data_IF_790959990257
#
_entry.id   IF_790959990257
#
_cell.length_a   1.000
_cell.length_b   1.000
_cell.length_c   1.000
_cell.angle_alpha   90.00
_cell.angle_beta   90.00
_cell.angle_gamma   90.00
#
_symmetry.space_group_name_H-M   'P 1'
#
loop_
_entity.id
_entity.type
_entity.pdbx_description
1 polymer ?
#
# COMPACT_ATOMS: atom_id res chain seq x y z
N UNK A 1 -18.12 21.31 -10.82
CA UNK A 1 -16.71 20.61 -10.89
C UNK A 1 -17.36 19.63 -9.70
N UNK A 2 -18.14 18.34 -9.65
CA UNK A 2 -18.14 17.79 -8.36
C UNK A 2 -16.64 17.17 -7.98
N UNK A 3 -16.11 17.49 -6.94
CA UNK A 3 -15.32 16.72 -6.35
C UNK A 3 -15.57 15.67 -6.18
N UNK A 4 -14.87 14.80 -6.66
CA UNK A 4 -15.18 12.95 -6.63
C UNK A 4 -15.06 13.23 -5.09
N UNK A 5 -15.48 12.30 -4.57
CA UNK A 5 -15.63 11.96 -2.68
C UNK A 5 -14.82 11.41 -2.63
N UNK A 6 -14.00 11.36 -2.36
CA UNK A 6 -12.22 10.62 -2.27
C UNK A 6 -13.02 10.18 -0.76
N UNK A 7 -12.49 8.56 -0.57
CA UNK A 7 -12.49 7.96 0.75
C UNK A 7 -10.79 7.71 1.11
N UNK A 8 -10.62 8.29 2.22
CA UNK A 8 -9.27 8.04 2.96
C UNK A 8 -9.42 6.73 3.64
N UNK A 9 -8.57 5.83 3.17
CA UNK A 9 -7.87 4.29 3.48
C UNK A 9 -6.72 4.48 4.87
N UNK A 10 -7.04 4.27 6.04
CA UNK A 10 -6.17 3.98 6.84
C UNK A 10 -5.69 2.31 6.77
N UNK A 11 -4.00 2.05 6.73
CA UNK A 11 -3.56 0.85 6.29
C UNK A 11 -3.05 0.61 7.43
N UNK A 12 -2.20 -0.50 8.34
CA UNK A 12 -1.68 -0.53 9.07
C UNK A 12 -1.07 -2.07 8.53
N UNK A 13 0.39 -1.88 8.21
CA UNK A 13 0.73 -3.04 7.40
C UNK A 13 1.93 -3.32 8.30
N UNK A 14 2.36 -4.44 8.44
CA UNK A 14 3.24 -5.17 9.63
C UNK A 14 3.84 -5.95 8.42
N UNK A 15 5.38 -5.52 8.78
CA UNK A 15 6.97 -6.16 7.80
C UNK A 15 7.31 -7.19 8.36
N UNK A 16 7.06 -7.60 9.60
CA UNK A 16 7.08 -8.61 10.14
C UNK A 16 6.47 -9.75 9.18
N UNK A 17 5.20 -9.52 9.86
CA UNK A 17 4.82 -10.63 8.83
C UNK A 17 4.22 -10.63 7.49
N UNK A 18 4.41 -9.55 6.83
CA UNK A 18 4.54 -8.71 5.43
C UNK A 18 2.79 -8.81 5.20
N UNK A 19 1.91 -8.07 5.83
CA UNK A 19 0.90 -8.42 5.84
C UNK A 19 -0.16 -7.44 6.03
N UNK A 20 -1.39 -6.94 5.69
CA UNK A 20 -2.21 -5.71 6.19
C UNK A 20 -2.58 -6.64 7.28
N UNK A 21 -2.69 -5.76 8.75
CA UNK A 21 -2.91 -6.19 9.83
C UNK A 21 -4.30 -5.26 10.45
N UNK A 22 -4.21 -3.92 9.59
CA UNK A 22 -5.82 -2.95 10.27
C UNK A 22 -5.92 -2.43 8.74
N UNK A 23 -7.61 -2.38 8.36
CA UNK A 23 -7.72 -1.57 7.36
C UNK A 23 -9.12 -0.70 7.52
N UNK A 24 -8.90 0.59 7.77
CA UNK A 24 -9.60 1.66 7.82
C UNK A 24 -10.55 2.63 7.15
N UNK A 25 -12.16 2.50 6.92
CA UNK A 25 -12.42 3.29 5.55
C UNK A 25 -12.61 4.87 6.50
N UNK A 26 -12.61 6.32 5.73
CA UNK A 26 -12.66 7.20 6.45
C UNK A 26 -13.61 7.87 5.04
N UNK A 27 -15.32 8.47 5.28
CA UNK A 27 -15.84 8.90 4.56
C UNK A 27 -15.06 10.75 4.47
N UNK A 28 -14.42 11.24 6.18
CA UNK A 28 -14.41 12.26 5.93
C UNK A 28 -12.77 12.48 6.39
N UNK A 29 -11.99 13.14 6.08
CA UNK A 29 -10.22 13.34 5.88
C UNK A 29 -10.35 13.86 7.22
N UNK A 30 -10.76 14.72 7.86
CA UNK A 30 -10.60 15.31 9.47
C UNK A 30 -10.22 13.87 10.28
N UNK A 31 -11.77 12.69 9.78
CA UNK A 31 -10.95 11.68 10.96
C UNK A 31 -10.28 10.95 10.89
N UNK A 32 -9.55 10.65 8.97
CA UNK A 32 -8.39 9.75 8.94
C UNK A 32 -7.39 10.39 9.33
N UNK A 33 -6.92 12.08 9.13
CA UNK A 33 -6.02 12.16 9.82
C UNK A 33 -5.72 11.75 11.17
N UNK A 34 -7.09 12.43 11.88
CA UNK A 34 -6.66 12.09 13.21
C UNK A 34 -6.17 10.88 13.57
N UNK A 35 -6.88 9.96 13.23
CA UNK A 35 -6.93 8.43 13.16
C UNK A 35 -5.39 8.18 12.95
N UNK A 36 -4.93 8.64 11.82
CA UNK A 36 -3.63 8.30 11.14
C UNK A 36 -2.48 9.05 12.19
N UNK A 37 -2.49 10.07 12.47
CA UNK A 37 -1.63 10.62 13.82
C UNK A 37 -2.13 9.65 15.25
N UNK A 38 -2.90 9.24 15.50
CA UNK A 38 -3.13 8.51 16.34
C UNK A 38 -2.39 7.32 16.31
N UNK A 39 -2.60 6.85 15.05
CA UNK A 39 -1.80 5.78 15.71
C UNK A 39 -0.45 5.35 14.84
N UNK A 40 0.51 6.58 14.03
CA UNK A 40 1.60 7.03 14.26
C UNK A 40 2.05 6.89 15.53
N UNK A 41 1.53 7.99 15.96
CA UNK A 41 1.79 8.24 17.38
C UNK A 41 1.88 6.68 18.19
N UNK A 42 1.06 6.09 18.74
CA UNK A 42 0.88 4.70 18.78
C UNK A 42 1.96 3.63 18.50
N UNK A 43 2.54 3.92 17.32
CA UNK A 43 3.93 3.16 16.60
C UNK A 43 4.74 3.36 15.74
N UNK A 44 4.61 4.58 16.72
CA UNK A 44 6.63 5.50 16.48
C UNK A 44 7.38 4.89 16.79
N UNK A 45 7.36 4.16 17.94
CA UNK A 45 8.67 3.22 18.74
C UNK A 45 9.23 1.93 17.87
N UNK A 46 7.23 1.44 16.81
CA UNK A 46 7.51 0.07 16.36
C UNK A 46 7.66 0.05 15.06
N UNK A 47 8.87 0.09 14.46
CA UNK A 47 9.53 0.40 13.42
C UNK A 47 9.53 -1.07 12.55
N UNK A 48 8.71 -2.14 12.65
CA UNK A 48 7.72 -2.84 12.49
C UNK A 48 6.33 -2.78 11.87
N UNK A 49 5.51 -2.02 12.45
CA UNK A 49 4.64 -1.70 11.84
C UNK A 49 4.36 -0.29 11.69
N UNK A 50 4.28 -0.03 9.93
CA UNK A 50 4.03 0.94 8.83
C UNK A 50 2.43 1.53 8.65
N UNK A 51 2.17 2.76 9.33
CA UNK A 51 0.85 2.99 9.32
C UNK A 51 1.14 4.08 8.34
N UNK A 52 -0.23 3.39 6.86
CA UNK A 52 -0.17 4.84 5.79
C UNK A 52 -1.69 5.30 5.41
N UNK A 53 -1.80 6.18 5.24
CA UNK A 53 -3.04 7.13 4.84
C UNK A 53 -3.28 7.08 2.98
N UNK A 54 -4.13 6.57 2.69
CA UNK A 54 -4.49 6.62 0.78
C UNK A 54 -5.73 6.93 0.77
N UNK A 55 -5.75 8.21 0.02
CA UNK A 55 -6.74 8.90 -0.28
C UNK A 55 -7.28 7.99 -1.98
N UNK A 56 -8.41 7.24 -2.52
CA UNK A 56 -8.96 6.71 -3.16
C UNK A 56 -10.56 6.67 -3.42
N UNK A 57 -10.71 6.50 -4.67
CA UNK A 57 -12.37 6.39 -5.03
C UNK A 57 -12.87 5.61 -4.68
N UNK A 58 -11.98 4.22 -4.31
CA UNK A 58 -12.95 2.89 -4.05
C UNK A 58 -11.20 1.91 -3.57
N UNK A 59 -11.74 0.72 -2.77
CA UNK A 59 -10.43 0.40 -2.14
C UNK A 59 -9.90 -0.70 -3.03
N UNK A 60 -10.85 -1.02 -4.15
CA UNK A 60 -10.17 -1.63 -5.39
C UNK A 60 -9.19 -0.73 -5.99
N UNK A 61 -9.04 0.40 -6.48
CA UNK A 61 -8.07 1.10 -7.11
C UNK A 61 -7.34 0.98 -6.12
N UNK A 62 -6.89 0.73 -4.82
CA UNK A 62 -5.97 1.33 -4.25
C UNK A 62 -5.30 -0.33 -4.48
N UNK A 63 -5.88 -1.48 -3.95
CA UNK A 63 -5.60 -2.70 -4.30
C UNK A 63 -4.80 -2.87 -5.40
N UNK A 64 -5.00 -2.54 -6.70
CA UNK A 64 -4.75 -2.24 -7.96
C UNK A 64 -3.52 -1.32 -7.92
N UNK A 65 -3.37 -0.10 -7.67
CA UNK A 65 -2.14 0.59 -7.59
C UNK A 65 -1.22 0.50 -6.31
N UNK A 66 -1.57 -0.45 -5.31
CA UNK A 66 -0.60 -0.39 -4.47
C UNK A 66 -0.88 -1.51 -3.37
N UNK A 67 -1.03 -3.02 -4.39
CA UNK A 67 -1.05 -4.17 -4.67
C UNK A 67 -0.27 -4.82 -3.06
N UNK A 68 0.83 -4.18 -3.14
CA UNK A 68 2.12 -4.50 -1.97
C UNK A 68 1.58 -4.67 -1.03
N UNK A 69 0.69 -3.71 -0.02
CA UNK A 69 0.24 -3.74 1.11
C UNK A 69 -1.04 -4.39 1.49
N UNK A 70 -1.27 -5.28 0.36
CA UNK A 70 -2.87 -6.22 0.33
C UNK A 70 -2.64 -7.38 -0.29
N UNK A 71 -1.41 -7.99 -0.96
CA UNK A 71 -0.75 -9.17 -1.08
C UNK A 71 0.73 -9.65 -0.29
N UNK A 72 0.52 -10.89 0.31
CA UNK A 72 1.44 -11.17 0.92
C UNK A 72 2.58 -11.53 -0.26
N UNK A 73 3.59 -10.48 -0.10
CA UNK A 73 4.48 -10.06 -0.72
C UNK A 73 5.58 -11.01 -0.91
N UNK A 74 5.08 -12.28 -0.39
CA UNK A 74 5.80 -13.44 -1.30
C UNK A 74 5.24 -14.11 -2.98
N UNK A 75 4.31 -13.65 -3.14
CA UNK A 75 3.66 -14.33 -4.07
C UNK A 75 3.72 -12.90 -5.87
N UNK A 76 3.73 -11.63 -5.07
CA UNK A 76 3.59 -10.09 -5.73
C UNK A 76 5.36 -10.39 -6.32
N UNK A 77 6.57 -10.55 -5.49
CA UNK A 77 7.55 -10.58 -5.87
C UNK A 77 7.76 -11.30 -7.19
N UNK A 78 7.37 -12.41 -7.07
CA UNK A 78 7.66 -13.98 -8.12
C UNK A 78 6.68 -13.66 -9.25
N UNK A 79 5.86 -12.60 -9.27
CA UNK A 79 4.94 -12.12 -10.42
C UNK A 79 5.89 -10.62 -11.01
N UNK A 80 6.55 -10.30 -10.78
CA UNK A 80 6.95 -9.02 -11.20
C UNK A 80 8.36 -9.27 -11.22
N UNK A 81 9.24 -10.29 -10.91
CA UNK A 81 10.38 -10.85 -10.98
C UNK A 81 10.16 -11.76 -12.43
N UNK A 82 8.82 -12.51 -12.75
CA UNK A 82 8.70 -13.30 -13.78
C UNK A 82 8.50 -11.99 -15.00
N UNK A 83 7.72 -11.29 -14.75
CA UNK A 83 7.51 -10.04 -15.72
C UNK A 83 8.44 -9.10 -16.06
N UNK A 84 9.87 -9.82 -15.15
CA UNK A 84 11.18 -9.11 -15.85
C UNK A 84 12.00 -10.01 -16.35
N UNK A 85 11.68 -10.82 -17.17
CA UNK A 85 12.18 -11.55 -18.16
C UNK A 85 13.15 -11.42 -18.68
N UNK A 86 14.40 -12.40 -18.84
CA UNK A 86 15.70 -11.94 -19.55
C UNK A 86 15.71 -10.89 -20.68
N UNK A 87 15.84 -9.89 -20.41
CA UNK A 87 15.73 -8.91 -21.56
C UNK A 87 17.25 -9.64 -22.27
N UNK A 88 17.15 -10.38 -23.40
CA UNK A 88 18.21 -10.55 -24.30
C UNK A 88 19.67 -9.44 -24.92
N UNK A 89 20.52 -9.59 -24.20
CA UNK A 89 21.34 -8.33 -23.91
C UNK A 89 21.85 -8.61 -25.70
N UNK A 90 21.39 -7.47 -26.58
CA UNK A 90 21.94 -7.66 -28.00
C UNK A 90 23.87 -7.99 -27.87
N UNK A 91 23.87 -9.07 -28.50
CA UNK A 91 25.18 -9.07 -28.61
C UNK A 91 25.85 -8.19 -29.60
N UNK A 92 26.82 -7.59 -28.93
CA UNK A 92 27.54 -6.41 -29.68
C UNK A 92 28.70 -7.59 -30.33
N UNK A 93 28.27 -8.09 -31.93
CA UNK A 93 29.02 -8.43 -32.94
C UNK A 93 30.95 -8.00 -32.52
N UNK A 94 31.50 -8.66 -33.32
CA UNK A 94 33.09 -8.68 -33.70
C UNK A 94 33.28 -7.58 -34.18
#
# INVERSE_FOLDING_TARGET
MAKRKTIDFLIVYDHDARKQISLEEFRNTAQALKAYSEREEQYRDNHRLEVVLLGADSIEAIKVTHSNYFEDTADALDDLLASLGPEPIPAVGP
#
